data_IF_548020909253
#
_entry.id   IF_548020909253
#
_cell.length_a   1.000
_cell.length_b   1.000
_cell.length_c   1.000
_cell.angle_alpha   90.00
_cell.angle_beta   90.00
_cell.angle_gamma   90.00
#
_symmetry.space_group_name_H-M   'P 1'
#
loop_
_entity.id
_entity.type
_entity.pdbx_description
1 polymer ?
#
# COMPACT_ATOMS: atom_id res chain seq x y z
N UNK A 1 -18.40 2.94 -12.22
CA UNK A 1 -17.47 1.48 -12.03
C UNK A 1 -16.18 2.18 -11.79
N UNK A 2 -15.15 1.45 -10.87
CA UNK A 2 -14.22 2.22 -10.65
C UNK A 2 -13.43 1.93 -11.77
N UNK A 3 -12.66 2.58 -12.36
CA UNK A 3 -11.74 2.55 -13.45
C UNK A 3 -10.12 1.74 -13.04
N UNK A 4 -10.35 0.89 -13.56
CA UNK A 4 -9.45 -0.30 -12.97
C UNK A 4 -8.14 -0.01 -13.74
N UNK A 5 -7.16 1.13 -12.72
CA UNK A 5 -5.71 1.75 -13.48
C UNK A 5 -4.98 0.39 -13.61
N UNK A 6 -4.24 0.27 -14.28
CA UNK A 6 -2.89 -0.36 -14.94
C UNK A 6 -1.79 -0.75 -13.70
N UNK A 7 -1.56 -1.53 -13.12
CA UNK A 7 0.19 -1.51 -12.33
C UNK A 7 1.25 -0.74 -12.88
N UNK A 8 0.88 -0.31 -14.00
CA UNK A 8 2.01 0.25 -15.00
C UNK A 8 1.86 2.14 -14.53
N UNK A 9 0.50 2.16 -14.77
CA UNK A 9 -0.45 3.85 -14.48
C UNK A 9 0.28 4.01 -13.54
N UNK A 10 -0.51 3.30 -12.42
CA UNK A 10 -0.02 3.59 -10.93
C UNK A 10 1.12 4.35 -10.52
N UNK A 11 2.40 3.18 -11.35
CA UNK A 11 3.88 3.80 -10.81
C UNK A 11 3.93 4.80 -11.53
N UNK A 12 3.86 5.32 -12.90
CA UNK A 12 3.98 6.44 -13.28
C UNK A 12 2.70 7.69 -12.63
N UNK A 13 1.68 7.42 -12.22
CA UNK A 13 1.10 8.84 -11.36
C UNK A 13 1.89 8.55 -10.09
N UNK A 14 2.33 7.72 -9.08
CA UNK A 14 3.24 7.35 -8.13
C UNK A 14 4.34 8.81 -8.39
N UNK A 15 5.16 7.69 -9.46
CA UNK A 15 6.71 8.96 -9.53
C UNK A 15 6.39 9.80 -9.95
N UNK A 16 5.69 10.75 -10.74
CA UNK A 16 5.30 12.27 -10.86
C UNK A 16 4.87 12.11 -9.82
N UNK A 17 3.83 12.15 -9.00
CA UNK A 17 3.70 12.69 -7.74
C UNK A 17 4.81 13.44 -7.08
N UNK A 18 6.01 11.86 -6.22
CA UNK A 18 7.02 11.89 -5.80
C UNK A 18 8.33 12.52 -6.44
N UNK A 19 8.03 13.35 -7.92
CA UNK A 19 8.47 14.01 -8.00
C UNK A 19 8.27 15.81 -8.43
N UNK A 20 6.90 15.75 -8.26
CA UNK A 20 6.66 17.39 -7.94
C UNK A 20 6.52 17.42 -6.51
N UNK A 21 6.46 16.67 -5.86
CA UNK A 21 7.17 16.96 -4.14
C UNK A 21 8.45 17.17 -3.89
N UNK A 22 9.70 16.88 -4.36
CA UNK A 22 10.74 17.26 -4.50
C UNK A 22 10.95 18.02 -5.08
N UNK A 23 10.71 18.53 -6.17
CA UNK A 23 10.62 20.00 -6.95
C UNK A 23 9.82 21.44 -6.28
N UNK A 24 9.14 20.58 -5.67
CA UNK A 24 7.79 21.96 -5.02
C UNK A 24 8.90 22.30 -3.59
N UNK A 25 9.65 21.12 -3.19
CA UNK A 25 10.61 21.23 -2.15
C UNK A 25 12.03 21.86 -2.00
N UNK A 26 12.20 21.83 -3.52
CA UNK A 26 13.76 22.51 -3.85
C UNK A 26 14.61 21.78 -4.29
N UNK A 27 14.61 20.64 -3.50
CA UNK A 27 15.06 19.46 -3.70
C UNK A 27 15.98 18.73 -5.19
N UNK A 28 17.18 18.73 -4.66
CA UNK A 28 17.81 17.82 -6.18
C UNK A 28 17.54 16.03 -5.96
N UNK A 29 17.69 15.45 -7.14
CA UNK A 29 17.76 14.05 -7.07
C UNK A 29 19.15 13.59 -6.13
N UNK A 30 19.92 14.97 -6.14
CA UNK A 30 21.70 14.40 -5.73
C UNK A 30 21.60 14.86 -4.32
N UNK A 31 20.41 15.60 -3.76
CA UNK A 31 20.03 15.96 -2.26
C UNK A 31 19.31 14.59 -1.49
N UNK A 32 18.02 14.27 -2.72
CA UNK A 32 17.46 13.50 -1.89
C UNK A 32 17.96 12.12 -1.87
N UNK A 33 19.42 11.34 -2.95
CA UNK A 33 20.22 10.51 -2.60
C UNK A 33 21.15 10.72 -1.26
N UNK A 34 21.30 11.90 -0.83
CA UNK A 34 22.16 11.76 0.12
C UNK A 34 21.21 11.92 1.35
N UNK A 35 19.88 11.88 1.44
CA UNK A 35 19.49 12.04 2.65
C UNK A 35 18.78 10.69 2.36
N UNK A 36 17.90 9.97 1.61
CA UNK A 36 17.27 9.01 1.44
C UNK A 36 18.11 7.71 1.68
N UNK A 37 19.39 8.05 0.97
CA UNK A 37 20.59 6.59 0.75
C UNK A 37 20.17 5.75 -0.55
N UNK A 38 19.30 5.82 -1.46
CA UNK A 38 19.36 5.93 -2.48
C UNK A 38 19.40 6.64 -3.55
N UNK A 39 19.85 5.60 -4.86
CA UNK A 39 20.51 5.91 -5.70
C UNK A 39 20.18 6.99 -6.71
N UNK A 40 20.94 8.22 -7.17
CA UNK A 40 20.28 9.12 -8.43
C UNK A 40 19.64 8.56 -9.15
N UNK A 41 20.24 7.13 -9.82
CA UNK A 41 19.80 6.33 -11.05
C UNK A 41 18.30 5.40 -10.19
N UNK A 42 18.01 5.04 -9.33
CA UNK A 42 16.97 4.81 -8.64
C UNK A 42 15.67 5.79 -8.49
N UNK A 43 16.25 6.83 -7.88
CA UNK A 43 15.16 7.66 -7.72
C UNK A 43 14.66 8.38 -9.17
N UNK A 44 15.94 8.25 -10.17
CA UNK A 44 15.64 9.08 -11.50
C UNK A 44 14.06 7.74 -12.51
N UNK A 45 14.76 6.83 -12.11
CA UNK A 45 13.63 5.78 -12.66
C UNK A 45 12.02 5.59 -11.95
N UNK A 46 12.34 5.96 -10.09
CA UNK A 46 11.08 6.29 -9.92
C UNK A 46 10.18 7.30 -10.43
N UNK A 47 10.80 8.22 -10.50
CA UNK A 47 10.24 9.40 -11.44
C UNK A 47 9.99 9.06 -12.77
N UNK A 48 10.59 7.99 -13.49
CA UNK A 48 9.58 8.12 -15.07
C UNK A 48 8.62 6.52 -14.55
N UNK A 49 8.24 6.84 -13.71
CA UNK A 49 7.54 5.11 -13.36
C UNK A 49 7.67 4.10 -13.28
N UNK A 50 9.11 3.50 -13.30
CA UNK A 50 9.54 2.13 -13.41
C UNK A 50 9.55 2.06 -11.58
N UNK A 51 9.86 0.28 -11.90
CA UNK A 51 9.41 -0.27 -10.74
C UNK A 51 10.61 -0.30 -9.69
N UNK A 52 10.16 0.16 -8.12
CA UNK A 52 11.17 -0.04 -6.41
C UNK A 52 10.91 -0.97 -5.61
N UNK A 53 12.05 -1.41 -5.20
CA UNK A 53 11.67 -1.90 -4.00
C UNK A 53 10.68 -1.09 -2.81
N UNK A 54 9.79 -1.64 -1.81
CA UNK A 54 9.40 -0.59 -1.12
C UNK A 54 9.49 -0.21 -0.04
N UNK A 55 11.26 -1.04 0.39
CA UNK A 55 12.10 -0.21 1.09
C UNK A 55 12.85 0.71 0.69
N UNK A 56 13.39 1.21 -0.72
CA UNK A 56 13.71 2.57 -0.99
C UNK A 56 12.32 3.35 -0.61
N UNK A 57 11.21 2.88 -1.44
CA UNK A 57 9.91 3.92 -1.77
C UNK A 57 9.67 4.51 -0.07
N UNK A 58 10.04 3.89 0.76
CA UNK A 58 9.85 4.34 2.39
C UNK A 58 10.71 5.28 2.87
N UNK A 59 12.19 4.69 2.14
CA UNK A 59 13.38 5.42 2.63
C UNK A 59 12.90 7.05 1.95
N UNK A 60 13.00 7.29 0.57
CA UNK A 60 12.38 8.15 -0.87
C UNK A 60 11.16 9.29 0.14
N UNK A 61 10.23 8.45 0.46
CA UNK A 61 8.98 9.18 1.27
C UNK A 61 9.54 9.80 2.79
N UNK A 62 10.52 9.21 3.46
CA UNK A 62 10.42 10.02 4.84
C UNK A 62 11.68 10.99 4.55
N UNK A 63 12.79 11.04 3.85
CA UNK A 63 13.25 12.11 3.15
C UNK A 63 12.68 13.38 2.93
N UNK A 64 11.08 12.70 2.01
CA UNK A 64 10.42 13.89 1.95
C UNK A 64 9.34 14.65 2.93
N UNK A 65 9.33 14.06 3.94
CA UNK A 65 8.51 13.72 5.24
C UNK A 65 7.19 13.67 4.88
N UNK A 66 6.93 12.62 3.90
CA UNK A 66 5.97 11.85 3.46
C UNK A 66 5.15 10.40 4.15
N UNK A 67 5.99 10.49 4.75
CA UNK A 67 6.17 8.40 5.48
C UNK A 67 4.62 9.05 6.10
N UNK A 68 3.97 9.80 6.77
CA UNK A 68 2.43 9.99 7.82
C UNK A 68 1.32 9.68 6.98
N UNK A 69 1.59 9.72 5.41
CA UNK A 69 0.77 9.93 4.50
C UNK A 69 0.37 8.10 4.18
N UNK A 70 1.35 7.06 4.66
CA UNK A 70 1.10 5.58 4.77
C UNK A 70 -0.15 5.19 5.54
N UNK A 71 -0.68 5.86 6.52
CA UNK A 71 -1.66 5.64 7.22
C UNK A 71 -2.37 5.86 6.67
N UNK A 72 -2.64 6.83 5.41
CA UNK A 72 -4.06 7.07 4.76
C UNK A 72 -4.44 6.18 3.85
N UNK A 73 -2.91 5.85 3.23
CA UNK A 73 -3.20 4.81 2.01
C UNK A 73 -3.46 3.04 2.59
N UNK A 74 -2.69 2.87 3.66
CA UNK A 74 -3.31 1.59 4.22
C UNK A 74 -3.28 1.66 5.62
N UNK A 75 -5.02 2.05 6.11
CA UNK A 75 -5.59 2.38 7.13
C UNK A 75 -5.38 1.11 8.40
N UNK A 76 -5.30 1.60 9.69
CA UNK A 76 -4.98 0.22 10.75
C UNK A 76 -6.50 0.08 10.86
N UNK A 77 -6.44 -1.36 10.72
CA UNK A 77 -7.54 -1.97 11.21
C UNK A 77 -8.22 -2.33 12.28
N UNK A 78 -7.10 -2.00 13.13
CA UNK A 78 -7.54 -2.24 14.71
C UNK A 78 -7.92 -1.13 15.07
N UNK A 79 -8.36 0.24 14.79
CA UNK A 79 -8.83 1.31 15.07
C UNK A 79 -10.65 1.59 14.68
N UNK A 80 -11.17 0.47 14.09
CA UNK A 80 -12.07 0.56 13.74
C UNK A 80 -13.76 -0.18 14.34
N UNK A 81 -14.61 0.59 14.54
CA UNK A 81 -16.06 0.67 15.52
C UNK A 81 -16.00 -0.87 16.08
N UNK A 82 -16.13 -1.71 14.72
CA UNK A 82 -16.87 -3.53 15.42
C UNK A 82 -14.99 -4.13 15.70
N UNK A 83 -14.06 -3.43 15.83
CA UNK A 83 -12.72 -4.22 16.48
C UNK A 83 -13.26 -4.17 18.21
N UNK A 84 -13.59 -3.23 18.78
CA UNK A 84 -14.03 -3.57 20.20
C UNK A 84 -14.96 -4.49 20.65
N UNK A 85 -16.05 -4.71 19.38
CA UNK A 85 -16.60 -5.86 19.13
C UNK A 85 -15.98 -7.25 20.14
N UNK A 86 -14.88 -7.22 19.63
CA UNK A 86 -14.49 -9.02 19.56
C UNK A 86 -13.69 -8.97 20.43
N UNK A 87 -13.04 -7.94 21.38
CA UNK A 87 -11.76 -7.28 22.07
C UNK A 87 -11.07 -8.83 22.95
N UNK A 88 -11.70 -10.04 22.94
CA UNK A 88 -11.52 -11.08 23.49
C UNK A 88 -10.56 -12.22 22.84
N UNK A 89 -11.82 -11.91 20.84
CA UNK A 89 -11.07 -13.11 20.38
C UNK A 89 -9.50 -12.16 19.34
N UNK A 90 -8.53 -13.50 20.01
CA UNK A 90 -7.92 -13.60 18.53
C UNK A 90 -8.13 -13.49 17.13
N UNK A 91 -6.85 -12.22 16.59
CA UNK A 91 -7.23 -11.92 15.63
C UNK A 91 -7.33 -13.08 14.56
N UNK A 92 -7.90 -12.89 13.61
CA UNK A 92 -7.88 -13.93 12.29
C UNK A 92 -6.22 -13.49 11.72
N UNK A 93 -5.87 -14.93 12.12
CA UNK A 93 -4.24 -14.69 11.12
C UNK A 93 -4.47 -15.34 9.38
N UNK A 94 -5.18 -16.08 9.30
CA UNK A 94 -5.44 -16.26 7.74
C UNK A 94 -7.23 -17.00 7.33
N UNK A 95 -7.34 -16.53 6.28
CA UNK A 95 -8.77 -17.24 5.61
C UNK A 95 -8.72 -18.22 4.88
N UNK A 96 -9.30 -19.63 5.29
CA UNK A 96 -9.49 -20.77 4.69
C UNK A 96 -10.77 -20.80 3.61
N UNK A 97 -10.74 -20.85 2.36
CA UNK A 97 -11.64 -21.49 1.52
C UNK A 97 -12.27 -22.77 2.15
N UNK A 98 -13.79 -22.23 2.45
CA UNK A 98 -14.29 -23.39 2.60
C UNK A 98 -15.08 -24.14 1.46
N UNK A 99 -14.60 -25.42 1.28
CA UNK A 99 -14.81 -26.38 0.09
C UNK A 99 -16.38 -26.42 0.21
N UNK A 100 -17.22 -25.98 -0.58
CA UNK A 100 -18.60 -26.45 -0.84
C UNK A 100 -18.95 -27.47 -0.38
N UNK A 101 -19.35 -28.11 0.53
CA UNK A 101 -19.27 -29.51 1.20
C UNK A 101 -21.01 -29.75 0.01
N UNK A 102 -21.03 -30.49 -1.09
CA UNK A 102 -22.17 -30.75 -1.76
C UNK A 102 -23.04 -31.63 -1.41
N UNK A 103 -23.27 -31.91 -0.40
CA UNK A 103 -23.91 -32.23 0.53
C UNK A 103 -25.56 -31.36 0.51
N UNK A 104 -26.43 -31.88 -0.33
CA UNK A 104 -27.73 -31.01 0.03
C UNK A 104 -28.10 -31.32 1.47
N UNK A 105 -27.98 -29.95 1.83
CA UNK A 105 -28.36 -29.60 3.22
C UNK A 105 -30.35 -29.63 3.49
N UNK A 106 -30.49 -31.58 3.85
CA UNK A 106 -31.68 -31.48 4.29
C UNK A 106 -32.02 -30.96 5.25
N UNK A 107 -32.64 -30.62 5.86
CA UNK A 107 -33.80 -29.84 6.95
C UNK A 107 -34.54 -30.60 7.49
N UNK A 108 -34.53 -30.97 8.29
CA UNK A 108 -35.78 -31.95 9.48
C UNK A 108 -36.54 -32.88 8.79
N UNK A 109 -37.24 -32.41 7.84
CA UNK A 109 -38.79 -33.07 7.51
C UNK A 109 -38.28 -33.88 6.03
N UNK A 110 -37.05 -33.80 5.50
CA UNK A 110 -37.41 -34.44 3.79
C UNK A 110 -36.70 -35.82 4.63
N UNK A 111 -37.43 -37.29 4.81
CA UNK A 111 -36.48 -38.19 4.05
C UNK A 111 -36.23 -38.64 2.20
#
# INVERSE_FOLDING_TARGET
MLNKFSVVEYQKLIGERIKQYRVNAGVSQKDLESESGVSIRSISRLEQGASIQLESLIKILSALNLEGNIDLLIPDQTKRPSFYLNDKDKPKQRVRKKEESTGTFKWGDEE
#
